data_IF_551652314224
#
_entry.id   IF_551652314224
#
_cell.length_a   1.000
_cell.length_b   1.000
_cell.length_c   1.000
_cell.angle_alpha   90.00
_cell.angle_beta   90.00
_cell.angle_gamma   90.00
#
_symmetry.space_group_name_H-M   'P 1'
#
loop_
_entity.id
_entity.type
_entity.pdbx_description
1 polymer ?
#
# COMPACT_ATOMS: atom_id res chain seq x y z
N UNK A 1 1.04 11.85 8.28
CA UNK A 1 0.17 10.88 8.85
C UNK A 1 1.65 9.36 8.54
N UNK A 2 0.96 8.52 9.09
CA UNK A 2 2.14 7.63 8.89
C UNK A 2 1.79 5.79 9.01
N UNK A 3 2.12 5.13 7.59
CA UNK A 3 1.94 3.45 8.24
C UNK A 3 2.60 2.94 8.21
N UNK A 4 2.64 2.02 9.00
CA UNK A 4 3.56 0.86 9.24
C UNK A 4 2.93 -0.56 8.89
N UNK A 5 4.15 -1.62 8.59
CA UNK A 5 3.70 -3.06 8.03
C UNK A 5 2.17 -3.31 7.92
N UNK A 6 2.05 -2.96 7.00
CA UNK A 6 0.54 -3.14 6.40
C UNK A 6 0.74 -4.00 5.65
N UNK A 7 -0.01 -5.24 5.60
CA UNK A 7 -0.21 -6.46 5.18
C UNK A 7 -1.66 -6.30 4.17
N UNK A 8 -1.93 -6.46 3.16
CA UNK A 8 -2.93 -6.70 2.30
C UNK A 8 -3.00 -8.34 2.18
N UNK A 9 -4.29 -8.70 1.86
CA UNK A 9 -4.66 -10.32 1.64
C UNK A 9 -5.63 -10.29 0.48
N UNK A 10 -6.08 -10.77 -0.12
CA UNK A 10 -7.55 -11.30 -0.66
C UNK A 10 -7.05 -13.05 -0.86
N UNK A 11 -8.53 -13.62 -0.93
CA UNK A 11 -8.26 -15.42 -1.19
C UNK A 11 -7.62 -15.34 -2.33
N UNK A 12 -6.04 -16.06 -2.36
CA UNK A 12 -5.13 -17.08 -2.52
C UNK A 12 -3.76 -15.86 -2.85
N UNK A 13 -3.92 -15.10 -2.88
CA UNK A 13 -3.06 -13.35 -3.10
C UNK A 13 -2.67 -12.45 -1.72
N UNK A 14 -1.80 -12.27 -1.40
CA UNK A 14 -0.81 -11.21 -0.80
C UNK A 14 -0.32 -10.23 -1.72
N UNK A 15 -1.33 -9.44 -1.52
CA UNK A 15 -1.21 -8.27 -2.30
C UNK A 15 -0.41 -7.10 -2.12
N UNK A 16 0.36 -6.55 -0.72
CA UNK A 16 0.90 -6.37 0.07
C UNK A 16 1.60 -7.11 1.40
N UNK A 17 2.91 -6.92 1.47
CA UNK A 17 3.28 -7.68 2.83
C UNK A 17 4.36 -6.90 3.68
N UNK A 18 4.08 -6.57 4.65
CA UNK A 18 5.21 -5.53 5.56
C UNK A 18 5.06 -4.11 4.98
N UNK A 19 4.29 -3.75 4.12
CA UNK A 19 4.78 -1.92 3.54
C UNK A 19 4.74 -1.05 4.81
N UNK A 20 5.46 0.22 4.23
CA UNK A 20 5.38 1.31 5.36
C UNK A 20 5.63 2.12 4.70
N UNK A 21 4.91 3.32 4.91
CA UNK A 21 4.56 4.69 3.88
C UNK A 21 4.16 5.91 4.82
N UNK A 22 4.80 7.05 4.61
CA UNK A 22 5.15 8.57 5.02
C UNK A 22 4.20 9.17 4.29
N UNK A 23 3.28 10.08 4.40
CA UNK A 23 2.49 11.23 4.11
C UNK A 23 2.63 12.29 4.12
N UNK A 24 3.82 13.54 3.88
CA UNK A 24 3.84 14.48 4.45
C UNK A 24 3.27 15.47 4.29
N UNK A 25 2.49 16.69 5.39
CA UNK A 25 1.85 17.61 4.87
C UNK A 25 1.83 18.00 3.40
N UNK A 26 1.00 18.46 2.17
CA UNK A 26 1.07 19.47 0.79
C UNK A 26 1.62 17.94 -0.01
N UNK A 27 1.77 16.87 0.28
CA UNK A 27 2.40 15.99 -0.81
C UNK A 27 1.55 15.28 -1.21
N UNK A 28 1.43 15.40 -3.10
CA UNK A 28 0.17 13.79 -3.19
C UNK A 28 1.00 12.88 -3.76
N UNK A 29 0.75 11.76 -2.96
CA UNK A 29 1.12 10.05 -3.46
C UNK A 29 0.22 9.66 -4.30
N UNK A 30 0.90 9.15 -4.78
CA UNK A 30 0.30 7.83 -6.24
C UNK A 30 0.63 6.19 -5.88
N UNK A 31 -0.27 5.53 -5.52
CA UNK A 31 0.59 4.37 -5.98
C UNK A 31 -0.18 3.56 -6.91
N UNK A 32 0.93 3.26 -8.02
CA UNK A 32 1.30 2.69 -9.18
C UNK A 32 1.53 1.11 -9.48
N UNK A 33 0.88 0.51 -10.08
CA UNK A 33 1.16 -0.82 -9.97
C UNK A 33 0.18 -1.82 -11.32
N UNK A 34 0.55 -2.97 -11.44
CA UNK A 34 -0.73 -3.65 -11.80
C UNK A 34 -2.10 -4.24 -11.41
N UNK A 35 -2.41 -4.76 -12.05
CA UNK A 35 -4.08 -4.63 -11.17
C UNK A 35 -4.16 -5.89 -10.34
N UNK A 36 -4.47 -5.53 -8.84
CA UNK A 36 -4.35 -6.81 -8.11
C UNK A 36 -2.78 -6.81 -7.24
N UNK A 37 -2.24 -5.84 -7.47
CA UNK A 37 -1.30 -5.46 -6.61
C UNK A 37 -1.23 -4.60 -5.24
N UNK A 38 -2.92 -4.77 -5.00
CA UNK A 38 -3.33 -3.81 -3.17
C UNK A 38 -3.15 -2.62 -3.51
N UNK A 39 -3.86 -1.78 -4.82
CA UNK A 39 -3.36 -0.09 -4.82
C UNK A 39 -4.98 0.55 -3.91
N UNK A 40 -5.83 -0.59 -3.91
CA UNK A 40 -7.33 -0.12 -3.41
C UNK A 40 -7.71 -0.88 -2.45
#
# INVERSE_FOLDING_TARGET
MELKGITKRYPGVVANNNVSMKVMPGEIHALLGENGAGKS
#
